data_IF_430121191545
#
_entry.id   IF_430121191545
#
_cell.length_a   1.000
_cell.length_b   1.000
_cell.length_c   1.000
_cell.angle_alpha   90.00
_cell.angle_beta   90.00
_cell.angle_gamma   90.00
#
_symmetry.space_group_name_H-M   'P 1'
#
loop_
_entity.id
_entity.type
_entity.pdbx_description
1 polymer ?
#
# COMPACT_ATOMS: atom_id res chain seq x y z
N UNK A 1 -4.90 1.93 10.49
CA UNK A 1 -5.41 3.33 10.81
C UNK A 1 -5.78 4.05 9.78
N UNK A 2 -5.04 4.40 8.77
CA UNK A 2 -5.62 5.08 7.81
C UNK A 2 -6.99 5.16 6.80
N UNK A 3 -6.81 3.91 6.60
CA UNK A 3 -8.48 3.24 5.97
C UNK A 3 -9.34 3.63 6.79
N UNK A 4 -9.38 4.00 8.02
CA UNK A 4 -10.85 4.21 9.18
C UNK A 4 -10.91 5.76 9.12
N UNK A 5 -9.76 6.64 9.02
CA UNK A 5 -9.68 7.70 9.29
C UNK A 5 -10.63 8.74 8.47
N UNK A 6 -10.89 8.81 6.68
CA UNK A 6 -11.78 9.03 6.12
C UNK A 6 -13.32 8.40 6.38
N UNK A 7 -13.38 7.25 6.76
CA UNK A 7 -14.92 6.94 7.35
C UNK A 7 -16.13 8.49 7.97
N UNK A 8 -17.11 8.11 7.50
CA UNK A 8 -18.21 9.42 7.85
C UNK A 8 -18.10 9.36 9.81
N UNK A 9 -18.07 7.83 10.27
CA UNK A 9 -17.90 7.75 11.72
C UNK A 9 -16.90 8.95 12.63
N UNK A 10 -15.66 8.61 12.35
CA UNK A 10 -14.75 9.21 12.36
C UNK A 10 -14.36 11.07 11.92
N UNK A 11 -14.76 11.25 11.14
CA UNK A 11 -14.81 12.89 10.62
C UNK A 11 -16.14 13.34 11.02
N UNK A 12 -17.49 13.14 11.32
CA UNK A 12 -18.52 13.69 11.95
C UNK A 12 -17.97 13.60 13.69
N UNK A 13 -16.77 12.89 13.92
CA UNK A 13 -16.67 13.10 15.24
C UNK A 13 -15.89 14.03 15.53
N UNK A 14 -14.58 14.01 14.79
CA UNK A 14 -13.22 14.33 15.11
C UNK A 14 -12.99 15.78 14.47
N UNK A 15 -13.78 15.69 12.93
CA UNK A 15 -13.33 16.82 12.17
C UNK A 15 -14.04 17.90 12.03
N UNK A 16 -14.05 18.12 13.13
CA UNK A 16 -15.02 19.79 13.85
C UNK A 16 -14.25 20.88 13.46
N UNK A 17 -15.04 21.74 12.73
CA UNK A 17 -14.28 23.29 12.91
C UNK A 17 -14.35 24.33 14.47
N UNK A 18 -12.96 24.44 14.04
CA UNK A 18 -12.17 24.90 15.42
C UNK A 18 -13.18 26.17 16.41
N UNK A 19 -13.86 26.87 15.16
CA UNK A 19 -14.29 28.00 16.33
C UNK A 19 -16.51 27.94 16.06
N UNK A 20 -16.56 26.75 15.48
CA UNK A 20 -18.30 26.97 15.15
C UNK A 20 -18.29 25.65 15.78
N UNK A 21 -17.92 24.17 16.19
CA UNK A 21 -17.85 22.79 16.57
C UNK A 21 -18.80 22.05 15.39
N UNK A 22 -19.05 22.65 13.85
CA UNK A 22 -19.68 21.87 13.31
C UNK A 22 -18.89 21.23 12.49
N UNK A 23 -18.86 19.50 12.57
CA UNK A 23 -18.24 18.73 11.39
C UNK A 23 -17.92 19.19 9.84
N UNK A 24 -17.31 18.17 9.40
CA UNK A 24 -16.33 18.70 8.06
C UNK A 24 -17.89 18.53 7.10
N UNK A 25 -18.26 19.78 5.75
CA UNK A 25 -18.61 19.39 5.37
C UNK A 25 -18.94 18.40 4.38
N UNK A 26 -19.94 17.88 4.09
CA UNK A 26 -19.77 16.41 3.22
C UNK A 26 -19.38 16.59 1.71
N UNK A 27 -20.23 17.93 1.15
CA UNK A 27 -19.47 18.01 -0.15
C UNK A 27 -17.58 18.11 -0.21
N UNK A 28 -17.47 18.85 0.85
CA UNK A 28 -15.99 18.81 1.10
C UNK A 28 -14.93 17.51 1.28
N UNK A 29 -15.82 16.41 1.98
CA UNK A 29 -15.39 15.07 2.21
C UNK A 29 -15.23 14.64 0.58
N UNK A 30 -16.49 14.40 -0.39
CA UNK A 30 -16.55 13.81 -1.59
C UNK A 30 -15.44 14.60 -2.61
N UNK A 31 -15.16 15.86 -2.27
CA UNK A 31 -13.66 16.41 -3.04
C UNK A 31 -12.17 15.79 -2.67
N UNK A 32 -12.50 15.68 -1.32
CA UNK A 32 -10.97 15.29 -0.93
C UNK A 32 -11.21 13.63 -1.38
N UNK A 33 -11.73 12.96 -1.40
CA UNK A 33 -12.29 11.49 -1.90
C UNK A 33 -11.89 10.99 -3.31
N UNK A 34 -12.41 11.99 -4.11
CA UNK A 34 -12.48 12.18 -5.54
C UNK A 34 -10.84 12.46 -5.49
N UNK A 35 -10.26 13.25 -4.41
CA UNK A 35 -8.79 14.09 -5.09
C UNK A 35 -7.80 12.82 -4.83
N UNK A 36 -7.80 11.54 -3.86
CA UNK A 36 -7.56 10.04 -3.15
C UNK A 36 -6.80 9.54 -4.56
N UNK A 37 -7.46 9.58 -5.47
CA UNK A 37 -6.64 8.99 -7.04
C UNK A 37 -6.30 9.55 -7.78
N UNK A 38 -6.07 11.00 -7.90
CA UNK A 38 -5.25 12.03 -8.64
C UNK A 38 -4.06 11.34 -8.40
N UNK A 39 -3.49 11.61 -9.82
CA UNK A 39 -1.89 11.25 -10.26
C UNK A 39 -1.45 10.57 -9.57
N UNK A 40 -2.06 9.14 -9.33
CA UNK A 40 -1.64 7.54 -8.76
C UNK A 40 -0.90 6.72 -10.05
N UNK A 41 -0.61 7.04 -10.75
CA UNK A 41 -0.11 6.35 -11.90
C UNK A 41 1.57 7.19 -11.59
N UNK A 42 1.86 8.55 -11.40
CA UNK A 42 3.03 9.06 -10.97
C UNK A 42 3.41 8.42 -9.97
N UNK A 43 2.83 8.63 -9.04
CA UNK A 43 2.90 8.63 -7.38
C UNK A 43 3.71 6.99 -7.66
N UNK A 44 2.87 6.23 -8.07
CA UNK A 44 3.84 4.42 -8.04
C UNK A 44 4.24 4.21 -8.60
N UNK A 45 5.05 4.53 -10.01
CA UNK A 45 5.92 4.61 -10.69
C UNK A 45 7.29 5.03 -10.16
N UNK A 46 7.02 6.41 -9.71
CA UNK A 46 8.00 6.95 -8.62
C UNK A 46 8.59 5.91 -7.92
N UNK A 47 7.44 5.82 -6.91
CA UNK A 47 7.89 4.84 -5.54
C UNK A 47 8.35 3.79 -6.11
N UNK A 48 8.05 3.00 -7.58
CA UNK A 48 8.83 1.74 -7.82
C UNK A 48 9.99 1.82 -8.43
N UNK A 49 10.26 3.37 -8.97
CA UNK A 49 11.94 3.61 -9.64
C UNK A 49 12.74 3.49 -8.33
N UNK A 50 12.26 4.05 -7.38
CA UNK A 50 13.27 4.46 -6.19
C UNK A 50 13.55 3.15 -5.29
N UNK A 51 12.15 1.79 -4.80
CA UNK A 51 12.17 0.38 -4.36
C UNK A 51 13.31 -0.39 -5.68
N UNK A 52 13.19 -0.63 -7.16
CA UNK A 52 14.22 -1.14 -8.20
C UNK A 52 15.14 -0.40 -7.89
N UNK A 53 16.19 0.81 -7.70
CA UNK A 53 17.48 1.08 -7.99
C UNK A 53 18.10 0.81 -6.52
N UNK A 54 17.18 0.55 -5.51
CA UNK A 54 17.52 0.20 -4.22
C UNK A 54 17.92 -1.55 -4.16
N UNK A 55 17.03 -2.13 -4.76
CA UNK A 55 16.75 -3.17 -4.68
C UNK A 55 18.41 -3.55 -5.52
N UNK A 56 18.26 -3.57 -6.83
CA UNK A 56 19.63 -3.84 -7.92
C UNK A 56 20.81 -3.65 -7.40
N UNK A 57 20.99 -1.66 -6.35
CA UNK A 57 22.33 -1.58 -6.25
C UNK A 57 22.59 -2.36 -4.74
N UNK A 58 21.98 -2.53 -4.01
CA UNK A 58 22.30 -3.99 -3.05
C UNK A 58 22.73 -4.79 -4.07
N UNK A 59 22.06 -5.54 -5.18
CA UNK A 59 22.66 -6.85 -5.19
C UNK A 59 23.58 -6.38 -6.46
N UNK A 60 24.44 -5.45 -6.52
CA UNK A 60 25.41 -5.33 -7.24
C UNK A 60 26.59 -5.89 -6.72
N UNK A 61 26.90 -6.03 -5.35
CA UNK A 61 27.68 -6.38 -4.33
C UNK A 61 29.22 -5.45 -3.44
N UNK A 62 30.06 -5.59 -4.58
CA UNK A 62 31.25 -4.89 -4.22
C UNK A 62 31.89 -3.99 -5.16
N UNK A 63 30.59 -4.13 -6.33
CA UNK A 63 31.24 -3.55 -7.56
C UNK A 63 31.65 -1.68 -7.02
N UNK A 64 32.28 -1.14 -7.95
CA UNK A 64 32.30 -0.02 -7.72
C UNK A 64 31.61 0.57 -8.85
N UNK A 65 30.31 1.49 -8.53
CA UNK A 65 29.34 2.02 -9.17
C UNK A 65 29.81 3.51 -9.12
N UNK A 66 29.08 4.12 -10.13
CA UNK A 66 28.99 5.57 -10.04
C UNK A 66 27.47 5.66 -10.29
N UNK A 67 26.65 6.42 -8.66
CA UNK A 67 25.69 6.13 -8.41
C UNK A 67 24.49 7.40 -9.79
N UNK A 68 25.37 7.97 -10.23
CA UNK A 68 24.44 8.85 -10.88
C UNK A 68 24.24 8.02 -12.75
N UNK A 69 25.14 7.34 -12.50
CA UNK A 69 25.10 6.51 -13.98
C UNK A 69 23.68 5.42 -13.82
N UNK A 70 24.40 4.64 -12.70
CA UNK A 70 23.68 3.38 -12.05
C UNK A 70 22.41 3.72 -12.04
N UNK A 71 22.01 4.74 -11.53
CA UNK A 71 20.57 5.33 -11.25
C UNK A 71 19.76 5.56 -12.40
N UNK A 72 20.30 5.84 -13.76
CA UNK A 72 20.23 6.54 -14.90
C UNK A 72 19.98 5.44 -15.67
N UNK A 73 20.50 4.49 -16.10
CA UNK A 73 20.73 3.54 -16.99
C UNK A 73 19.55 2.28 -15.79
N UNK A 74 19.16 2.15 -14.53
CA UNK A 74 18.42 1.45 -14.17
C UNK A 74 16.88 1.89 -14.48
N UNK A 75 16.94 3.29 -14.73
CA UNK A 75 15.73 3.70 -14.50
C UNK A 75 14.79 3.67 -16.30
N UNK A 76 16.49 3.95 -16.85
CA UNK A 76 16.10 3.46 -18.27
C UNK A 76 15.06 2.09 -19.09
N UNK A 77 16.14 1.29 -18.01
CA UNK A 77 16.08 -0.07 -17.97
C UNK A 77 14.73 -0.22 -17.95
N UNK A 78 14.15 0.28 -17.51
CA UNK A 78 12.56 0.07 -16.37
C UNK A 78 11.61 0.89 -17.62
N UNK A 79 12.13 1.94 -18.33
CA UNK A 79 11.19 2.45 -18.97
C UNK A 79 10.95 3.56 -18.41
N UNK A 80 10.97 4.29 -17.62
CA UNK A 80 10.82 5.82 -16.87
C UNK A 80 11.22 6.82 -18.32
N UNK A 81 10.63 7.76 -18.47
CA UNK A 81 10.64 8.85 -18.72
C UNK A 81 12.00 9.74 -18.37
N UNK A 82 13.12 10.10 -19.42
CA UNK A 82 14.11 10.74 -18.50
C UNK A 82 14.23 11.99 -18.27
N UNK A 83 12.71 13.06 -18.33
CA UNK A 83 12.28 13.85 -17.30
C UNK A 83 12.08 13.87 -16.00
N UNK A 84 12.05 12.25 -15.84
CA UNK A 84 11.71 11.59 -14.11
C UNK A 84 12.47 11.13 -13.74
N UNK A 85 12.88 12.08 -12.08
CA UNK A 85 14.00 11.73 -11.36
C UNK A 85 13.32 11.02 -10.46
N UNK A 86 14.42 10.34 -9.98
CA UNK A 86 14.16 9.32 -8.22
C UNK A 86 13.85 10.80 -7.58
N UNK A 87 12.66 10.37 -6.52
CA UNK A 87 12.61 10.93 -5.49
C UNK A 87 13.49 11.61 -4.35
N UNK A 88 14.18 10.50 -3.96
CA UNK A 88 15.75 10.61 -3.48
C UNK A 88 16.61 10.13 -4.57
N UNK A 89 17.67 10.83 -5.08
CA UNK A 89 18.50 10.64 -5.63
C UNK A 89 19.39 9.57 -4.57
N UNK A 90 20.10 8.84 -5.56
CA UNK A 90 20.60 7.48 -4.96
C UNK A 90 22.07 8.23 -3.82
N UNK A 91 22.91 9.35 -4.43
CA UNK A 91 23.77 9.69 -2.94
C UNK A 91 22.99 10.42 -1.79
N UNK A 92 21.54 10.60 -1.98
CA UNK A 92 20.87 11.18 -0.98
C UNK A 92 19.76 10.71 0.34
N UNK A 93 19.98 9.34 -0.70
CA UNK A 93 19.07 8.37 0.04
C UNK A 93 19.24 7.88 1.18
N UNK A 94 19.25 8.33 2.40
CA UNK A 94 19.94 8.03 3.26
C UNK A 94 19.17 6.70 4.05
N UNK A 95 17.83 6.74 4.05
CA UNK A 95 16.77 5.97 4.43
C UNK A 95 17.62 4.13 3.74
N UNK A 96 18.01 3.83 3.00
CA UNK A 96 18.26 2.66 2.55
C UNK A 96 19.75 2.21 2.88
N UNK A 97 20.60 3.58 2.87
CA UNK A 97 21.83 3.10 3.73
C UNK A 97 21.90 3.58 5.44
N UNK A 98 21.11 3.87 6.05
CA UNK A 98 21.16 4.08 7.24
C UNK A 98 21.35 3.07 8.22
N UNK A 99 21.25 1.80 7.93
CA UNK A 99 21.30 0.44 8.65
C UNK A 99 20.63 -0.80 7.37
N UNK A 100 21.27 -2.04 8.38
CA UNK A 100 20.71 -3.12 7.17
C UNK A 100 19.27 -3.39 7.51
N UNK A 101 18.11 -3.02 8.32
CA UNK A 101 17.04 -2.83 8.10
C UNK A 101 16.55 -2.26 6.78
N UNK A 102 17.14 -1.23 6.17
CA UNK A 102 16.37 -1.29 5.02
C UNK A 102 16.91 -1.20 3.87
N UNK A 103 18.35 -1.71 3.53
CA UNK A 103 19.29 -2.23 2.92
C UNK A 103 18.46 -3.15 2.19
N UNK A 104 18.30 -2.81 0.16
CA UNK A 104 17.30 -3.57 -0.24
C UNK A 104 15.35 -3.77 0.10
N UNK A 105 15.68 -2.77 1.31
CA UNK A 105 14.05 -3.23 2.00
C UNK A 105 13.03 -1.82 1.48
N UNK A 106 13.60 -1.09 0.54
CA UNK A 106 13.01 -0.25 0.63
C UNK A 106 10.88 -0.43 -0.64
N UNK A 107 11.15 -1.50 -1.10
CA UNK A 107 9.91 -1.84 -1.61
C UNK A 107 8.90 -2.50 -0.32
N UNK A 108 9.14 -2.70 1.24
CA UNK A 108 8.66 -3.17 1.71
C UNK A 108 6.92 -2.80 2.07
N UNK A 109 7.21 -0.99 1.76
CA UNK A 109 6.16 -0.32 1.92
C UNK A 109 4.84 -0.65 1.28
N UNK A 110 5.14 -1.39 -0.57
CA UNK A 110 4.42 -1.28 -1.06
C UNK A 110 3.50 -2.93 -0.61
N UNK A 111 4.55 -3.82 -0.44
CA UNK A 111 3.90 -4.77 0.33
C UNK A 111 3.28 -4.77 1.34
N UNK A 112 3.93 -3.99 2.50
CA UNK A 112 2.55 -3.52 3.59
C UNK A 112 1.49 -3.09 3.02
N UNK A 113 1.32 -1.73 1.66
CA UNK A 113 0.18 -1.41 1.46
C UNK A 113 -0.43 -2.27 0.42
N UNK A 114 0.18 -3.43 0.23
CA UNK A 114 -0.84 -4.50 -0.69
C UNK A 114 -1.74 -4.88 0.40
N UNK A 115 -1.04 -5.40 1.66
CA UNK A 115 -1.61 -6.17 2.66
C UNK A 115 -2.28 -5.55 3.01
N UNK A 116 -2.04 -4.37 3.98
CA UNK A 116 -3.32 -3.44 4.19
C UNK A 116 -3.64 -3.41 3.39
N UNK A 117 -4.19 -3.11 2.09
CA UNK A 117 -5.59 -2.75 1.34
C UNK A 117 -6.29 -4.23 1.33
N UNK A 118 -5.63 -5.56 1.33
CA UNK A 118 -6.69 -6.28 1.10
C UNK A 118 -7.36 -6.43 2.79
N UNK A 119 -6.47 -6.80 3.36
CA UNK A 119 -6.78 -6.45 5.28
C UNK A 119 -8.53 -5.70 5.30
N UNK A 120 -8.03 -4.39 4.60
CA UNK A 120 -9.52 -3.70 4.99
C UNK A 120 -10.39 -3.96 3.85
N UNK A 121 -10.58 -4.49 3.13
CA UNK A 121 -11.62 -4.63 2.39
C UNK A 121 -12.30 -6.35 2.74
N UNK A 122 -11.66 -6.73 3.87
CA UNK A 122 -12.58 -8.06 4.72
C UNK A 122 -13.44 -7.12 5.71
N UNK A 123 -13.28 -5.88 5.83
CA UNK A 123 -14.34 -4.93 6.52
C UNK A 123 -15.56 -4.64 5.70
N UNK A 124 -14.86 -4.32 4.21
CA UNK A 124 -15.90 -4.08 3.51
C UNK A 124 -16.71 -5.51 3.05
N UNK A 125 -16.26 -6.10 2.66
CA UNK A 125 -17.24 -7.35 2.53
C UNK A 125 -17.90 -8.02 3.69
N UNK A 126 -17.85 -7.23 4.82
CA UNK A 126 -18.36 -7.58 6.01
C UNK A 126 -19.62 -6.65 6.51
N UNK A 127 -19.98 -6.06 7.39
CA UNK A 127 -20.79 -5.21 7.53
C UNK A 127 -19.98 -3.76 8.04
N UNK A 128 -18.83 -3.57 7.58
CA UNK A 128 -18.66 -2.62 6.84
C UNK A 128 -17.00 -2.10 8.03
N UNK A 129 -16.62 -1.17 8.43
CA UNK A 129 -15.40 -0.28 9.16
C UNK A 129 -15.39 -0.68 10.25
N UNK A 130 -16.36 -1.08 11.01
CA UNK A 130 -16.86 -1.45 12.79
C UNK A 130 -17.09 -2.85 13.07
N UNK A 131 -17.01 -3.73 11.89
CA UNK A 131 -17.59 -5.34 12.12
C UNK A 131 -16.70 -5.71 12.96
N UNK A 132 -17.47 -5.90 14.16
CA UNK A 132 -16.81 -6.59 15.45
C UNK A 132 -16.26 -8.12 15.24
N UNK A 133 -17.00 -8.60 14.37
CA UNK A 133 -16.58 -9.97 13.91
C UNK A 133 -15.28 -10.22 13.40
N UNK A 134 -15.05 -9.46 12.18
CA UNK A 134 -13.61 -8.96 11.69
C UNK A 134 -12.94 -8.33 12.09
N UNK A 135 -13.05 -7.58 13.23
CA UNK A 135 -11.91 -6.79 14.14
C UNK A 135 -11.66 -8.22 14.81
N UNK A 136 -12.42 -8.93 15.67
CA UNK A 136 -11.83 -10.01 16.41
C UNK A 136 -10.89 -10.98 16.13
N UNK A 137 -10.73 -11.46 14.09
CA UNK A 137 -9.97 -12.02 13.63
C UNK A 137 -9.03 -11.36 13.43
N UNK A 138 -8.97 -9.99 12.90
CA UNK A 138 -7.70 -9.03 13.13
C UNK A 138 -6.91 -8.99 14.11
N UNK A 139 -7.78 -8.87 15.34
CA UNK A 139 -7.20 -8.78 16.58
C UNK A 139 -6.40 -10.32 16.75
N UNK A 140 -7.10 -11.38 16.90
CA UNK A 140 -6.31 -12.68 17.29
C UNK A 140 -5.84 -13.24 16.53
N UNK A 141 -5.68 -13.08 14.90
CA UNK A 141 -4.75 -13.81 14.03
C UNK A 141 -3.63 -13.12 13.57
N UNK A 142 -3.87 -11.45 13.88
CA UNK A 142 -2.37 -10.76 13.47
C UNK A 142 -1.84 -10.00 14.41
N UNK A 143 -2.89 -8.94 15.42
CA UNK A 143 -2.40 -8.02 16.44
C UNK A 143 -1.72 -8.81 17.54
N UNK A 144 -2.26 -9.72 17.84
CA UNK A 144 -2.17 -10.68 19.55
C UNK A 144 -1.10 -11.55 18.86
N UNK A 145 -0.36 -12.20 17.68
CA UNK A 145 0.41 -13.34 17.85
C UNK A 145 2.18 -12.68 18.32
N UNK A 146 2.24 -11.32 17.65
CA UNK A 146 3.15 -11.04 18.18
C UNK A 146 4.54 -12.08 17.64
N UNK A 147 4.33 -12.22 16.45
CA UNK A 147 5.51 -12.91 15.80
C UNK A 147 6.14 -14.63 16.07
N UNK A 148 5.18 -15.20 17.21
CA UNK A 148 4.86 -16.42 17.71
C UNK A 148 4.81 -17.49 16.95
N UNK A 149 3.49 -17.07 15.88
CA UNK A 149 3.06 -17.76 14.27
C UNK A 149 3.86 -17.38 13.25
N UNK A 150 3.81 -17.73 11.97
CA UNK A 150 4.38 -17.52 10.47
C UNK A 150 3.88 -16.81 10.34
N UNK A 151 3.92 -15.54 9.89
CA UNK A 151 2.84 -13.97 9.61
C UNK A 151 2.30 -14.32 8.34
N UNK A 152 2.78 -15.13 7.19
CA UNK A 152 1.98 -15.96 6.30
C UNK A 152 0.28 -16.67 6.81
N UNK A 153 0.89 -17.89 7.80
CA UNK A 153 -0.37 -18.43 7.77
C UNK A 153 -1.06 -17.53 8.88
N UNK A 154 -0.76 -16.76 9.43
CA UNK A 154 -1.34 -15.79 10.69
C UNK A 154 -2.64 -14.84 9.40
N UNK A 155 -1.98 -14.33 8.75
CA UNK A 155 -2.57 -13.69 7.80
C UNK A 155 -3.73 -14.44 7.11
N UNK A 156 -3.20 -15.77 6.55
CA UNK A 156 -4.55 -17.11 5.93
C UNK A 156 -5.43 -17.31 6.86
N UNK A 157 -5.15 -17.51 8.19
CA UNK A 157 -6.17 -17.43 9.32
C UNK A 157 -6.86 -16.55 9.58
N UNK A 158 -6.63 -15.09 9.24
CA UNK A 158 -7.52 -14.04 9.06
C UNK A 158 -8.53 -13.98 7.98
N UNK A 159 -7.75 -13.98 6.75
CA UNK A 159 -8.25 -13.16 5.51
C UNK A 159 -9.13 -14.65 4.96
N UNK A 160 -8.77 -15.50 4.74
CA UNK A 160 -8.65 -16.93 4.29
C UNK A 160 -8.05 -17.33 3.19
N UNK A 161 -7.22 -16.47 2.62
CA UNK A 161 -6.32 -16.34 0.90
C UNK A 161 -5.33 -15.28 1.48
N UNK A 162 -4.24 -15.59 0.30
CA UNK A 162 -2.99 -14.77 0.72
C UNK A 162 -3.34 -13.39 -0.21
N UNK A 163 -2.91 -12.51 0.07
CA UNK A 163 -3.13 -11.10 -0.10
C UNK A 163 -3.02 -11.16 -1.84
N UNK A 164 -3.72 -10.58 -2.44
CA UNK A 164 -3.48 -10.31 -3.83
C UNK A 164 -3.30 -8.32 -3.74
N UNK A 165 -2.90 -8.24 -5.83
CA UNK A 165 -2.85 -6.88 -5.60
C UNK A 165 -3.90 -6.10 -5.96
N UNK A 166 -5.23 -6.91 -5.84
CA UNK A 166 -6.28 -6.26 -6.68
C UNK A 166 -7.00 -5.22 -5.78
N UNK A 167 -6.78 -5.20 -4.44
CA UNK A 167 -7.39 -4.40 -3.49
C UNK A 167 -6.73 -3.05 -3.32
N UNK A 168 -5.22 -3.49 -3.68
CA UNK A 168 -4.32 -1.69 -3.34
C UNK A 168 -4.92 -1.04 -5.15
N UNK A 169 -4.75 -2.14 -6.18
CA UNK A 169 -5.32 -1.20 -7.71
C UNK A 169 -6.88 -0.55 -7.16
N UNK A 170 -7.95 -0.96 -7.00
CA UNK A 170 -8.70 -0.47 -6.52
C UNK A 170 -8.81 0.85 -5.64
N UNK A 171 -7.67 0.61 -4.26
CA UNK A 171 -8.07 1.91 -3.40
C UNK A 171 -7.17 3.08 -4.30
N UNK A 172 -6.29 2.27 -5.58
CA UNK A 172 -5.18 3.50 -6.12
C UNK A 172 -6.11 4.40 -7.32
N UNK A 173 -7.19 3.66 -7.85
CA UNK A 173 -8.10 3.85 -8.62
C UNK A 173 -7.78 3.28 -10.19
N UNK A 174 -7.11 2.26 -10.12
CA UNK A 174 -6.50 1.47 -11.06
C UNK A 174 -7.92 0.34 -11.71
N UNK A 175 -7.55 0.39 -12.78
CA UNK A 175 -8.50 -1.39 -13.23
C UNK A 175 -8.30 -2.05 -12.62
N UNK A 176 -9.58 -3.21 -12.51
CA UNK A 176 -9.16 -4.50 -12.07
C UNK A 176 -9.54 -5.57 -12.97
N UNK A 177 -9.11 -6.52 -13.52
CA UNK A 177 -9.74 -7.46 -14.12
C UNK A 177 -11.14 -8.18 -13.52
N UNK A 178 -12.15 -7.99 -14.14
CA UNK A 178 -13.33 -8.79 -13.46
C UNK A 178 -12.51 -10.17 -13.01
N UNK A 179 -12.88 -11.00 -12.52
CA UNK A 179 -12.96 -12.18 -12.00
C UNK A 179 -13.93 -12.97 -13.04
N UNK A 180 -13.69 -13.39 -14.17
CA UNK A 180 -14.71 -14.35 -14.83
C UNK A 180 -15.63 -15.11 -13.82
N UNK A 181 -16.92 -14.88 -13.51
CA UNK A 181 -17.48 -16.00 -12.48
C UNK A 181 -17.09 -17.26 -12.82
N UNK A 182 -16.92 -17.91 -11.79
CA UNK A 182 -16.66 -19.40 -12.07
C UNK A 182 -17.69 -20.20 -12.22
N UNK A 183 -17.97 -20.22 -13.54
CA UNK A 183 -19.42 -21.11 -13.98
C UNK A 183 -19.02 -23.23 -13.12
N UNK A 184 -19.15 -22.86 -11.69
CA UNK A 184 -19.87 -24.09 -11.48
C UNK A 184 -20.61 -24.77 -12.41
N UNK A 185 -19.93 -25.61 -13.06
CA UNK A 185 -20.43 -26.92 -13.90
C UNK A 185 -21.12 -27.53 -12.72
N UNK A 186 -22.27 -27.91 -12.42
CA UNK A 186 -22.84 -29.03 -11.94
C UNK A 186 -22.74 -29.88 -12.39
N UNK A 187 -21.92 -30.69 -12.49
CA UNK A 187 -22.32 -32.28 -12.86
C UNK A 187 -23.49 -32.84 -11.96
N UNK A 188 -24.44 -33.10 -12.69
CA UNK A 188 -25.46 -33.60 -12.17
C UNK A 188 -25.18 -34.96 -12.66
#
# INVERSE_FOLDING_TARGET
LENWLPTPQVLNRFALHYKTGKPIPKALVKKIEKASTFNQGFITVEYLGSALVDMKLHLAGSQKIDPDAFERETLEGLGMPKEIVMRHRTPQFGHVFAGDGYSAGYYSYLWSDTLTSDAYEAFEEGRGPYDATVAERLRRHVFSVGNTVDPADAYRAFRGHDAGIDALMRKRGFPVPQKAASTQKNEG
#
